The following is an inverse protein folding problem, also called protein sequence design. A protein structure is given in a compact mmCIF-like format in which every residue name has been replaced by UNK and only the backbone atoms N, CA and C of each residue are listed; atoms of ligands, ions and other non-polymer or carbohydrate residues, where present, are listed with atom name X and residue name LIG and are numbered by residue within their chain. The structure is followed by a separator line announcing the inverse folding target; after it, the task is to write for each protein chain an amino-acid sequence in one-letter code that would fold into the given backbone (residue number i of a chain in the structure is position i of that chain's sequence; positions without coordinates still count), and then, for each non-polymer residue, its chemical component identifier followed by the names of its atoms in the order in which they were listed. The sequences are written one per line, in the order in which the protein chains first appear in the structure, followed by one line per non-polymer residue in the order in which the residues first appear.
data_IF_605400600689
#
_entry.id   IF_605400600689
#
_cell.length_a   1.000
_cell.length_b   1.000
_cell.length_c   1.000
_cell.angle_alpha   90.00
_cell.angle_beta   90.00
_cell.angle_gamma   90.00
#
_symmetry.space_group_name_H-M   'P 1'
#
loop_
_entity.id
_entity.type
_entity.pdbx_description
1 polymer ?
#
# COMPACT_ATOMS: atom_id res chain seq x y z
N UNK A 1 -7.87 -13.39 -4.21
CA UNK A 1 -9.28 -13.06 -4.65
C UNK A 1 -9.47 -12.34 -2.88
N UNK A 2 -9.88 -11.03 -3.21
CA UNK A 2 -9.94 -10.22 -1.71
C UNK A 2 -11.38 -10.46 -1.36
N UNK A 3 -12.06 -10.82 -0.11
CA UNK A 3 -13.16 -10.65 0.20
C UNK A 3 -13.88 -9.26 0.25
N UNK A 4 -14.95 -9.24 0.64
CA UNK A 4 -16.15 -7.95 0.89
C UNK A 4 -15.41 -6.79 1.95
N UNK A 5 -15.44 -7.14 2.58
CA UNK A 5 -15.02 -6.87 3.90
C UNK A 5 -13.14 -6.25 3.61
N UNK A 6 -12.01 -7.24 2.90
CA UNK A 6 -11.20 -6.52 2.52
C UNK A 6 -11.16 -5.24 1.55
N UNK A 7 -12.22 -5.52 0.48
CA UNK A 7 -12.21 -4.49 -0.46
C UNK A 7 -12.80 -2.98 0.17
N UNK A 8 -13.51 -3.33 1.15
CA UNK A 8 -13.96 -1.81 1.91
C UNK A 8 -13.10 -1.59 2.32
N UNK A 9 -12.51 -1.97 3.36
CA UNK A 9 -11.07 -2.19 4.34
C UNK A 9 -10.40 -1.00 2.97
N UNK A 10 -9.91 -1.34 1.87
CA UNK A 10 -8.96 -1.10 1.05
C UNK A 10 -9.70 0.15 0.49
N UNK A 11 -10.66 0.41 0.05
CA UNK A 11 -11.48 1.46 -0.55
C UNK A 11 -11.50 2.55 0.24
N UNK A 12 -11.50 2.61 1.99
CA UNK A 12 -11.50 3.63 3.05
C UNK A 12 -10.25 4.01 3.57
N UNK A 13 -9.51 2.89 3.07
CA UNK A 13 -7.73 3.37 3.43
C UNK A 13 -7.44 4.23 1.84
N UNK A 14 -7.92 3.82 1.15
CA UNK A 14 -8.01 5.13 -0.33
C UNK A 14 -8.03 6.20 -0.12
N UNK A 15 -9.25 6.21 0.39
CA UNK A 15 -10.57 7.80 0.27
C UNK A 15 -9.48 8.17 1.61
N UNK A 16 -9.54 7.83 2.73
CA UNK A 16 -8.63 8.92 3.95
C UNK A 16 -7.34 9.14 3.22
N UNK A 17 -6.70 8.41 2.92
CA UNK A 17 -5.10 8.83 2.30
C UNK A 17 -5.05 9.72 1.24
N UNK A 18 -6.43 9.97 0.67
CA UNK A 18 -6.39 10.78 -0.51
C UNK A 18 -6.66 12.06 -0.11
N UNK A 19 -7.79 12.05 1.05
CA UNK A 19 -8.51 13.00 1.59
C UNK A 19 -7.45 13.78 2.54
N UNK A 20 -6.27 12.99 2.55
CA UNK A 20 -5.44 13.87 3.64
C UNK A 20 -4.04 14.52 2.94
N UNK A 21 -3.62 13.99 2.05
CA UNK A 21 -2.75 13.81 1.28
C UNK A 21 -2.52 13.46 -0.22
N UNK A 22 -3.57 13.52 -0.71
CA UNK A 22 -4.17 14.27 -1.69
C UNK A 22 -2.47 14.60 -2.60
N UNK A 23 -2.04 15.68 -2.50
CA UNK A 23 -0.63 15.94 -3.75
C UNK A 23 0.37 15.64 -3.07
N UNK A 24 0.72 14.65 -1.94
CA UNK A 24 1.88 13.63 -1.79
C UNK A 24 1.77 12.83 -2.29
N UNK A 25 1.02 11.88 -2.65
CA UNK A 25 0.65 10.51 -2.93
C UNK A 25 0.61 10.30 -4.13
N UNK A 26 1.40 9.54 -4.92
CA UNK A 26 1.71 9.57 -6.74
C UNK A 26 0.61 8.41 -6.76
N UNK A 27 1.19 7.15 -6.14
CA UNK A 27 0.62 6.36 -6.54
C UNK A 27 0.00 5.29 -5.39
N UNK A 28 -0.46 4.23 -5.36
CA UNK A 28 -1.07 3.21 -4.88
C UNK A 28 -0.91 1.85 -5.26
N UNK A 29 -0.14 0.49 -4.95
CA UNK A 29 -0.64 -0.97 -5.35
C UNK A 29 -0.61 -1.91 -4.18
N UNK A 30 -1.92 -2.54 -4.74
CA UNK A 30 -1.71 -3.86 -3.89
C UNK A 30 -0.92 -5.03 -4.56
N UNK A 31 0.10 -5.74 -3.64
CA UNK A 31 0.68 -6.80 -4.25
C UNK A 31 0.75 -7.61 -3.43
N UNK A 32 1.95 -8.69 -3.46
CA UNK A 32 2.31 -9.97 -2.73
C UNK A 32 0.88 -10.93 -2.91
N UNK A 33 0.50 -11.82 -2.21
CA UNK A 33 -0.48 -12.68 -2.29
C UNK A 33 -2.24 -12.58 -2.57
N UNK A 34 -2.61 -11.43 -1.87
CA UNK A 34 -3.63 -10.91 -2.07
C UNK A 34 -3.62 -10.26 -4.01
N UNK A 35 -2.66 -9.77 -4.51
CA UNK A 35 -2.50 -9.24 -5.79
C UNK A 35 -2.36 -10.63 -6.76
N UNK A 36 -1.60 -11.40 -6.67
CA UNK A 36 -1.75 -12.58 -6.88
C UNK A 36 -2.42 -13.87 -6.92
N UNK A 37 -3.82 -13.96 -6.02
CA UNK A 37 -4.85 -14.86 -6.13
C UNK A 37 -4.76 -16.34 -5.33
N UNK A 38 -3.34 -16.41 -5.15
CA UNK A 38 -2.98 -17.18 -4.19
C UNK A 38 -3.04 -17.01 -2.55
N UNK A 39 -3.39 -16.24 -2.10
CA UNK A 39 -3.81 -16.22 -0.58
C UNK A 39 -4.69 -16.99 -0.25
N UNK A 40 -3.69 -17.48 1.27
CA UNK A 40 -4.78 -18.37 2.75
C UNK A 40 -5.70 -16.92 2.49
N UNK A 41 -7.00 -17.49 3.39
CA UNK A 41 -8.02 -16.47 4.27
C UNK A 41 -7.27 -15.78 5.09
N UNK A 42 -6.08 -15.75 5.56
CA UNK A 42 -5.64 -15.67 7.07
C UNK A 42 -3.82 -14.44 5.92
N UNK A 43 -3.97 -14.04 4.73
CA UNK A 43 -2.78 -13.49 4.64
C UNK A 43 -2.70 -11.91 4.41
N UNK A 44 -1.74 -11.61 4.75
CA UNK A 44 -1.47 -10.17 5.04
C UNK A 44 -1.96 -9.23 3.46
N UNK A 45 -2.78 -8.48 3.92
CA UNK A 45 -3.37 -7.50 2.04
C UNK A 45 -1.83 -6.68 2.57
N UNK A 46 -1.17 -6.76 1.17
CA UNK A 46 0.42 -6.16 1.64
C UNK A 46 -0.18 -4.90 0.11
N UNK A 47 0.69 -3.55 0.58
CA UNK A 47 -0.28 -2.38 0.23
C UNK A 47 1.17 -1.56 -0.19
N UNK A 48 1.62 -1.03 -1.35
CA UNK A 48 2.65 -0.14 -1.77
C UNK A 48 2.16 0.96 -1.97
N UNK A 49 2.52 2.69 -0.89
CA UNK A 49 2.24 3.63 -1.41
C UNK A 49 3.35 4.51 -1.92
N UNK A 50 3.36 4.87 -2.55
CA UNK A 50 4.66 6.08 -3.34
C UNK A 50 4.08 7.21 -2.90
N UNK A 51 4.80 8.11 -2.10
CA UNK A 51 4.97 9.47 -2.03
C UNK A 51 5.66 10.27 -2.88
N UNK A 52 5.55 11.20 -3.08
CA UNK A 52 6.47 12.95 -3.66
C UNK A 52 7.67 12.44 -3.29
N UNK A 53 8.12 12.35 -2.39
CA UNK A 53 9.28 12.41 -1.46
C UNK A 53 9.64 11.78 0.19
N UNK A 54 10.30 11.43 0.31
CA UNK A 54 10.88 10.83 1.65
C UNK A 54 10.52 11.65 2.78
N UNK A 55 9.64 11.09 3.36
CA UNK A 55 9.28 12.11 4.61
C UNK A 55 8.85 11.06 5.70
N UNK A 56 9.56 10.71 6.56
CA UNK A 56 9.36 10.29 8.07
C UNK A 56 8.22 10.42 8.37
N UNK A 57 7.35 12.24 8.80
CA UNK A 57 6.36 12.33 9.52
C UNK A 57 5.04 11.87 8.66
N UNK A 58 5.21 11.50 6.86
CA UNK A 58 4.47 11.41 6.09
C UNK A 58 4.03 9.64 6.22
N UNK A 59 4.97 9.47 6.03
CA UNK A 59 5.09 8.25 6.50
C UNK A 59 4.08 6.90 7.81
N UNK A 60 4.99 8.17 8.67
CA UNK A 60 3.90 7.62 9.82
C UNK A 60 2.52 8.15 10.30
N UNK A 61 2.40 8.86 9.24
CA UNK A 61 1.01 9.58 9.33
C UNK A 61 -0.24 8.56 8.62
N UNK A 62 0.85 7.95 7.20
CA UNK A 62 -0.24 7.00 6.60
C UNK A 62 -0.14 5.31 7.60
N UNK A 63 0.97 4.72 8.49
CA UNK A 63 0.70 4.17 9.76
C UNK A 63 -0.18 3.94 10.41
N UNK A 64 -0.32 5.33 10.53
CA UNK A 64 -1.95 5.48 11.55
C UNK A 64 -2.92 5.43 11.03
N UNK A 65 -3.17 5.75 9.62
CA UNK A 65 -4.05 5.20 8.90
C UNK A 65 -4.23 3.77 8.84
N UNK A 66 -3.53 3.35 8.57
CA UNK A 66 -3.51 1.60 8.16
C UNK A 66 -4.66 1.46 9.86
N UNK A 67 -3.54 1.67 11.08
CA UNK A 67 -4.23 1.44 11.86
C UNK A 67 -5.50 1.99 12.45
N UNK A 68 -5.89 2.80 11.59
CA UNK A 68 -7.57 3.45 12.13
C UNK A 68 -8.44 2.05 11.30
N UNK A 69 -8.09 1.59 10.21
CA UNK A 69 -8.80 0.51 9.11
C UNK A 69 -8.50 -0.62 10.05
N UNK A 70 -7.22 -0.83 10.59
CA UNK A 70 -7.61 -2.20 11.57
C UNK A 70 -8.83 -1.93 13.05
N UNK A 71 -8.71 -0.88 13.57
CA UNK A 71 -9.79 -0.74 14.74
C UNK A 71 -10.89 -0.54 14.26
N UNK A 72 -11.26 -0.37 13.15
CA UNK A 72 -12.84 0.19 12.71
C UNK A 72 -13.22 -0.89 11.71
N UNK A 73 -12.58 -1.40 10.83
CA UNK A 73 -12.73 -2.60 9.82
C UNK A 73 -12.43 -3.92 10.70
N UNK A 74 -11.64 -4.11 11.34
CA UNK A 74 -11.01 -5.09 11.48
C UNK A 74 -9.97 -6.33 10.41
N UNK A 75 -9.64 -5.36 9.47
CA UNK A 75 -8.59 -5.74 8.41
C UNK A 75 -7.14 -5.26 8.96
N UNK A 76 -5.95 -5.98 8.58
CA UNK A 76 -4.87 -5.69 8.80
C UNK A 76 -4.38 -5.27 7.57
N UNK A 77 -3.78 -4.18 7.17
CA UNK A 77 -3.34 -3.82 6.03
C UNK A 77 -1.74 -4.02 6.25
N UNK A 78 -0.81 -4.40 5.75
CA UNK A 78 1.08 -4.43 5.92
C UNK A 78 1.26 -3.14 4.72
N UNK A 79 1.43 -2.08 5.45
CA UNK A 79 1.59 -0.72 4.48
C UNK A 79 2.71 -0.46 3.74
N UNK A 80 3.59 -0.51 3.19
CA UNK A 80 4.97 0.01 2.72
C UNK A 80 5.08 1.63 2.35
N UNK A 81 6.09 2.48 2.68
CA UNK A 81 5.98 3.69 2.09
C UNK A 81 6.98 3.55 1.63
N UNK A 82 7.16 4.53 0.01
CA UNK A 82 8.39 4.74 -0.67
C UNK A 82 7.97 5.82 -1.31
N UNK A 83 9.25 6.89 -0.48
CA UNK A 83 9.14 8.14 -1.52
C UNK A 83 9.41 7.91 -2.74
N UNK A 84 9.61 8.55 -3.88
CA UNK A 84 9.75 8.67 -5.18
C UNK A 84 11.14 8.47 -5.15
N UNK A 85 12.31 9.31 -4.94
CA UNK A 85 13.42 9.34 -4.97
C UNK A 85 13.87 8.17 -4.55
N UNK A 86 13.83 7.46 -3.38
CA UNK A 86 13.52 6.16 -3.12
C UNK A 86 13.08 5.30 -4.16
N UNK A 87 12.04 4.86 -4.50
CA UNK A 87 11.31 4.39 -5.89
C UNK A 87 12.14 4.02 -7.19
N UNK A 88 12.74 5.46 -7.46
CA UNK A 88 13.39 5.46 -8.58
C UNK A 88 15.13 4.80 -8.53
N UNK A 89 15.07 5.02 -7.06
CA UNK A 89 17.00 4.32 -6.94
C UNK A 89 16.64 2.75 -6.88
N UNK A 90 15.14 2.28 -6.30
CA UNK A 90 15.49 0.58 -6.30
C UNK A 90 15.02 0.36 -8.05
N UNK A 91 14.38 0.91 -8.83
CA UNK A 91 14.39 0.50 -9.98
C UNK A 91 15.70 0.43 -10.89
N UNK A 92 16.87 1.51 -10.50
CA UNK A 92 18.10 2.19 -11.24
C UNK A 92 18.47 0.43 -10.62
N UNK A 93 18.49 0.26 -9.35
CA UNK A 93 19.21 -1.33 -8.64
C UNK A 93 18.91 -2.31 -8.96
N UNK A 94 17.89 -2.09 -9.68
CA UNK A 94 17.32 -3.55 -10.34
C UNK A 94 16.52 -4.21 -8.87
N UNK A 95 15.67 -3.36 -8.29
CA UNK A 95 15.52 -3.82 -6.72
C UNK A 95 14.74 -5.64 -6.93
N UNK A 96 14.88 -7.19 -6.62
CA UNK A 96 14.20 -8.08 -6.64
C UNK A 96 12.40 -7.42 -6.38
N UNK A 97 12.71 -6.93 -5.02
CA UNK A 97 11.14 -6.48 -4.27
C UNK A 97 10.34 -5.94 -5.19
N UNK A 98 10.57 -4.60 -5.48
CA UNK A 98 10.22 -3.27 -6.81
C UNK A 98 9.83 -4.38 -7.94
N UNK A 99 10.57 -4.99 -8.14
CA UNK A 99 10.42 -6.18 -9.84
C UNK A 99 9.21 -6.40 -9.87
N UNK A 100 8.96 -7.58 -8.09
CA UNK A 100 7.77 -8.14 -8.35
C UNK A 100 6.67 -7.16 -8.31
N UNK A 101 7.14 -6.26 -7.16
CA UNK A 101 5.32 -5.46 -6.98
C UNK A 101 5.25 -4.58 -8.80
N UNK A 102 6.07 -4.26 -9.35
CA UNK A 102 5.77 -3.98 -10.68
C UNK A 102 5.09 -4.97 -11.54
N UNK A 103 5.49 -6.36 -11.71
CA UNK A 103 4.83 -7.15 -12.37
C UNK A 103 3.97 -7.54 -11.79
N UNK A 104 3.75 -8.04 -10.54
CA UNK A 104 2.64 -8.82 -9.84
C UNK A 104 1.41 -7.66 -9.38
N UNK A 105 1.78 -6.68 -9.24
CA UNK A 105 1.03 -5.71 -8.59
C UNK A 105 -0.57 -4.97 -8.88
N UNK A 106 -1.30 -4.70 -8.55
CA UNK A 106 -2.73 -4.05 -8.94
C UNK A 106 -2.14 -2.92 -8.64
N UNK A 107 -2.28 -2.09 -9.30
CA UNK A 107 -3.20 -0.19 -9.18
C UNK A 107 -4.00 -0.01 -8.09
N UNK A 108 -4.32 0.64 -7.26
CA UNK A 108 -5.51 1.04 -6.81
C UNK A 108 -5.80 2.39 -6.88
#
# INVERSE_FOLDING_TARGET
MLKKKEERALRRFKELLFNRFRDEVVGIRLFGSKARGDARADSDIDVLVITRNDDWHLKESIGKIATTILLDEEVYLSVKVLGKPTYERLKVLKSPFLRNVMREGIRL
#
